data_IF_023840858143
#
_entry.id   IF_023840858143
#
_cell.length_a   1.000
_cell.length_b   1.000
_cell.length_c   1.000
_cell.angle_alpha   90.00
_cell.angle_beta   90.00
_cell.angle_gamma   90.00
#
_symmetry.space_group_name_H-M   'P 1'
#
loop_
_entity.id
_entity.type
_entity.pdbx_description
1 polymer ?
#
# COMPACT_ATOMS: atom_id res chain seq x y z
N UNK A 1 28.39 65.62 -20.68
CA UNK A 1 26.90 65.99 -20.78
C UNK A 1 25.83 64.44 -20.83
N UNK A 2 24.99 64.92 -20.03
CA UNK A 2 23.61 63.58 -19.79
C UNK A 2 23.32 63.12 -18.21
N UNK A 3 23.09 64.15 -17.08
CA UNK A 3 22.58 63.87 -16.09
C UNK A 3 20.72 63.62 -16.55
N UNK A 4 20.85 62.87 -15.71
CA UNK A 4 19.09 62.29 -15.67
C UNK A 4 18.35 61.95 -14.41
N UNK A 5 18.27 62.99 -13.45
CA UNK A 5 17.96 62.65 -11.92
C UNK A 5 16.60 62.08 -11.70
N UNK A 6 16.44 60.95 -10.73
CA UNK A 6 15.44 60.33 -10.09
C UNK A 6 14.19 61.24 -10.32
N UNK A 7 12.58 60.39 -10.63
CA UNK A 7 11.61 61.37 -10.27
C UNK A 7 10.63 60.91 -9.16
N UNK A 8 10.69 61.80 -7.84
CA UNK A 8 9.83 60.94 -7.05
C UNK A 8 8.55 61.49 -7.25
N UNK A 9 7.61 60.31 -7.38
CA UNK A 9 5.77 60.66 -7.18
C UNK A 9 5.11 60.14 -5.71
N UNK A 10 4.89 61.53 -5.06
CA UNK A 10 4.20 61.42 -4.09
C UNK A 10 2.94 60.60 -3.76
N UNK A 11 2.43 59.93 -2.73
CA UNK A 11 1.19 59.14 -2.67
C UNK A 11 0.54 60.77 -2.52
N UNK A 12 -1.35 60.02 -2.55
CA UNK A 12 -2.26 60.85 -1.53
C UNK A 12 -2.54 59.58 -0.65
N UNK A 13 -3.47 60.21 0.48
CA UNK A 13 -4.12 59.12 1.54
C UNK A 13 -5.10 58.94 1.17
N UNK A 14 -6.23 57.48 2.34
CA UNK A 14 -7.14 57.58 2.79
C UNK A 14 -8.02 55.88 2.81
N UNK A 15 -8.11 55.15 3.55
CA UNK A 15 -9.14 54.55 4.37
C UNK A 15 -9.45 54.19 5.48
N UNK A 16 -8.92 54.51 6.57
CA UNK A 16 -8.75 53.55 8.40
C UNK A 16 -10.46 53.19 7.94
N UNK A 17 -10.57 51.83 7.76
CA UNK A 17 -11.76 50.92 8.28
C UNK A 17 -11.33 50.50 9.61
N UNK A 18 -11.86 51.65 10.62
CA UNK A 18 -11.78 51.80 11.93
C UNK A 18 -12.64 49.54 12.33
N UNK A 19 -12.21 48.88 12.53
CA UNK A 19 -12.63 47.75 13.34
C UNK A 19 -13.14 48.04 14.28
N UNK A 20 -14.25 48.38 15.52
CA UNK A 20 -14.70 48.62 16.39
C UNK A 20 -14.45 46.96 16.98
N UNK A 21 -13.78 47.34 18.18
CA UNK A 21 -13.87 46.23 19.34
C UNK A 21 -14.97 46.34 20.72
N UNK A 22 -16.01 45.48 20.20
CA UNK A 22 -16.98 45.39 21.12
C UNK A 22 -16.34 43.89 22.49
N UNK A 23 -15.66 44.90 23.41
CA UNK A 23 -15.51 44.43 24.43
C UNK A 23 -17.08 44.01 25.49
N UNK A 24 -17.03 42.51 26.10
CA UNK A 24 -17.92 42.03 27.20
C UNK A 24 -17.02 41.09 27.26
N UNK A 25 -16.52 40.42 28.31
CA UNK A 25 -16.99 40.28 30.01
C UNK A 25 -17.55 39.28 29.62
N UNK A 26 -17.39 38.19 30.31
CA UNK A 26 -17.83 37.38 30.69
C UNK A 26 -16.71 36.16 30.88
N UNK A 27 -16.06 35.71 32.08
CA UNK A 27 -15.73 34.50 32.61
C UNK A 27 -16.07 33.81 33.31
N UNK A 28 -16.56 32.41 33.26
CA UNK A 28 -17.30 31.45 33.87
C UNK A 28 -16.80 30.06 33.81
N UNK A 29 -15.95 29.33 34.64
CA UNK A 29 -15.50 28.56 34.11
C UNK A 29 -16.14 27.89 35.49
N UNK A 30 -17.02 26.81 34.66
CA UNK A 30 -17.65 25.31 36.08
C UNK A 30 -17.91 23.93 34.84
N UNK A 31 -16.90 23.36 34.98
CA UNK A 31 -17.76 22.15 35.15
C UNK A 31 -18.99 21.88 35.47
N UNK A 32 -19.79 20.86 34.17
CA UNK A 32 -20.85 20.68 34.27
C UNK A 32 -21.29 19.40 33.11
N UNK A 33 -20.54 18.39 34.06
CA UNK A 33 -20.87 16.88 32.72
C UNK A 33 -22.27 16.67 33.55
N UNK A 34 -23.41 17.01 33.20
CA UNK A 34 -24.85 16.61 32.92
C UNK A 34 -25.85 15.52 32.37
N UNK A 35 -26.26 14.88 32.68
CA UNK A 35 -26.38 13.38 32.50
C UNK A 35 -27.75 13.62 31.83
N UNK A 36 -28.03 13.86 30.77
CA UNK A 36 -28.76 13.67 29.63
C UNK A 36 -28.68 12.35 29.21
N UNK A 37 -29.76 11.31 30.25
CA UNK A 37 -30.31 10.07 30.45
C UNK A 37 -31.37 10.44 29.76
N UNK A 38 -32.19 10.49 28.35
CA UNK A 38 -34.15 10.44 28.01
C UNK A 38 -34.15 8.66 28.48
N UNK A 39 -35.28 9.20 29.62
CA UNK A 39 -36.06 7.48 29.33
C UNK A 39 -36.74 7.72 28.18
N UNK A 40 -37.69 6.53 27.53
CA UNK A 40 -37.85 6.49 26.79
C UNK A 40 -37.49 6.45 25.07
N UNK A 41 -36.77 5.35 24.80
CA UNK A 41 -36.41 4.52 23.60
C UNK A 41 -38.05 4.87 22.84
N UNK A 42 -38.27 5.75 21.72
CA UNK A 42 -38.69 5.90 20.70
C UNK A 42 -38.13 5.48 20.00
N UNK A 43 -39.03 4.56 19.17
CA UNK A 43 -38.11 3.55 17.49
C UNK A 43 -37.48 4.04 16.95
N UNK A 44 -36.64 4.19 16.56
CA UNK A 44 -35.78 4.74 15.28
C UNK A 44 -35.52 4.04 14.18
N UNK A 45 -36.09 5.20 13.28
CA UNK A 45 -36.41 4.70 11.76
C UNK A 45 -35.36 5.22 11.09
N UNK A 46 -34.64 4.00 10.57
CA UNK A 46 -33.71 4.15 9.78
C UNK A 46 -33.88 3.76 8.36
N UNK A 47 -33.50 4.56 7.15
CA UNK A 47 -34.27 3.97 6.00
C UNK A 47 -35.58 3.52 5.56
N UNK A 48 -37.03 4.46 6.78
CA UNK A 48 -38.25 4.01 6.55
C UNK A 48 -38.56 3.28 7.30
N UNK A 49 -37.65 2.14 7.52
CA UNK A 49 -37.82 0.75 8.59
C UNK A 49 -37.54 1.16 9.98
N UNK A 50 -38.57 0.31 11.22
CA UNK A 50 -38.67 0.89 12.39
C UNK A 50 -37.42 -0.48 13.10
N UNK A 51 -36.39 -0.31 13.37
CA UNK A 51 -35.55 -1.08 13.88
C UNK A 51 -35.44 -1.24 15.35
N UNK A 52 -35.77 -2.47 15.96
CA UNK A 52 -35.40 -2.38 17.19
C UNK A 52 -33.46 -2.40 17.69
N UNK A 53 -33.48 -1.08 17.65
CA UNK A 53 -31.98 -1.03 17.79
C UNK A 53 -31.19 -1.20 18.89
N UNK A 54 -29.87 -2.31 18.98
CA UNK A 54 -29.68 -2.72 20.26
C UNK A 54 -28.82 -1.50 20.61
N UNK A 55 -29.04 -1.78 21.87
CA UNK A 55 -28.26 -0.81 23.00
C UNK A 55 -26.79 -0.18 22.58
N UNK A 56 -26.38 1.03 22.13
CA UNK A 56 -25.22 0.91 21.57
C UNK A 56 -24.10 0.86 22.89
N UNK A 57 -23.11 -0.18 22.35
CA UNK A 57 -21.60 -0.52 22.98
C UNK A 57 -21.10 1.01 23.45
N UNK A 58 -21.33 1.68 22.72
CA UNK A 58 -20.40 2.99 23.00
C UNK A 58 -21.42 4.83 22.95
N UNK A 59 -22.11 4.38 23.97
CA UNK A 59 -23.08 5.42 24.13
C UNK A 59 -23.12 6.97 24.12
N UNK A 60 -21.55 7.10 24.45
CA UNK A 60 -20.65 8.38 24.62
C UNK A 60 -20.15 8.75 23.31
N UNK A 61 -20.20 8.29 22.23
CA UNK A 61 -19.95 8.63 20.78
C UNK A 61 -20.97 9.68 20.14
N UNK A 62 -20.85 10.24 19.20
CA UNK A 62 -21.80 11.10 18.18
C UNK A 62 -22.21 9.91 17.52
N UNK A 63 -23.32 9.81 17.18
CA UNK A 63 -24.19 8.79 16.10
C UNK A 63 -24.27 9.54 14.91
N UNK A 64 -24.48 9.29 14.14
CA UNK A 64 -24.48 9.34 12.19
C UNK A 64 -25.37 8.13 11.60
N UNK A 65 -26.74 9.00 10.92
CA UNK A 65 -27.84 8.53 10.34
C UNK A 65 -26.87 7.72 8.78
N UNK A 66 -25.96 8.16 8.24
CA UNK A 66 -25.40 7.69 7.34
C UNK A 66 -24.06 7.88 7.54
N UNK A 67 -23.27 7.09 6.50
CA UNK A 67 -21.76 6.69 6.31
C UNK A 67 -20.80 8.53 6.18
N UNK A 68 -22.02 8.89 5.36
CA UNK A 68 -21.63 10.19 4.34
C UNK A 68 -21.72 11.42 5.07
N UNK A 69 -22.62 11.09 6.29
CA UNK A 69 -22.54 12.13 7.58
C UNK A 69 -21.56 11.88 8.39
N UNK A 70 -21.38 10.65 8.77
CA UNK A 70 -19.97 10.22 9.26
C UNK A 70 -18.84 10.74 9.12
N UNK A 71 -18.71 10.53 7.65
CA UNK A 71 -17.26 10.93 6.64
C UNK A 71 -17.33 12.39 6.60
N UNK A 72 -18.65 13.24 6.86
CA UNK A 72 -18.25 14.64 6.83
C UNK A 72 -17.53 15.20 7.91
N UNK A 73 -18.68 14.14 9.39
CA UNK A 73 -18.11 14.99 10.70
C UNK A 73 -16.72 14.86 10.19
N UNK A 74 -16.39 13.39 10.24
CA UNK A 74 -15.02 12.86 10.38
C UNK A 74 -13.78 14.22 9.49
N UNK A 75 -14.48 14.43 8.81
CA UNK A 75 -13.63 15.93 8.28
C UNK A 75 -13.34 17.22 8.85
N UNK A 76 -14.25 17.51 9.83
CA UNK A 76 -14.70 18.42 10.54
C UNK A 76 -13.97 18.33 12.06
N UNK A 77 -13.99 17.24 12.50
CA UNK A 77 -13.56 16.87 13.94
C UNK A 77 -12.03 17.13 13.48
N UNK A 78 -11.34 18.10 13.61
CA UNK A 78 -9.73 18.33 13.42
C UNK A 78 -9.57 18.32 15.24
N UNK A 79 -9.38 16.56 15.71
CA UNK A 79 -8.73 17.34 17.08
C UNK A 79 -7.77 17.76 16.87
N UNK A 80 -7.14 18.53 17.61
CA UNK A 80 -5.73 18.94 17.90
C UNK A 80 -4.51 18.72 17.56
N UNK A 81 -4.42 17.31 17.56
CA UNK A 81 -3.57 16.13 17.53
C UNK A 81 -3.41 15.42 16.33
N UNK A 82 -3.71 15.84 14.60
CA UNK A 82 -3.14 15.74 14.11
C UNK A 82 -4.15 13.91 13.57
N UNK A 83 -4.99 13.87 14.13
CA UNK A 83 -6.07 12.32 14.32
C UNK A 83 -6.87 12.00 13.65
N UNK A 84 -6.52 11.17 12.67
CA UNK A 84 -7.51 11.15 11.90
C UNK A 84 -8.82 10.08 12.28
N UNK A 85 -10.36 10.81 12.35
CA UNK A 85 -10.95 10.14 12.82
C UNK A 85 -11.90 9.12 11.69
N UNK A 86 -12.58 7.93 11.70
CA UNK A 86 -12.76 6.82 10.83
C UNK A 86 -14.29 6.53 11.27
N UNK A 87 -15.20 6.86 10.49
CA UNK A 87 -16.67 6.27 9.94
C UNK A 87 -16.62 4.65 10.49
N UNK A 88 -16.96 4.06 11.23
CA UNK A 88 -17.54 2.97 11.34
C UNK A 88 -19.19 2.79 11.57
N UNK A 89 -20.01 1.63 11.09
CA UNK A 89 -21.17 1.09 11.31
C UNK A 89 -21.05 0.29 12.92
N UNK A 90 -21.70 0.40 13.81
CA UNK A 90 -21.78 -0.22 15.07
C UNK A 90 -23.07 -1.33 15.20
N UNK A 91 -22.75 -2.12 16.16
CA UNK A 91 -23.90 -2.93 16.51
C UNK A 91 -25.40 -2.01 16.32
N UNK A 92 -25.29 -0.94 17.21
CA UNK A 92 -26.50 -0.18 17.59
C UNK A 92 -27.57 0.16 15.95
N UNK A 93 -26.80 -0.21 14.76
CA UNK A 93 -27.09 0.39 13.56
C UNK A 93 -26.80 1.58 13.48
N UNK A 94 -26.15 2.56 14.02
CA UNK A 94 -25.61 4.29 13.74
C UNK A 94 -24.46 3.84 13.78
N UNK A 95 -23.44 5.09 12.91
CA UNK A 95 -22.51 5.25 12.03
C UNK A 95 -21.85 6.28 13.21
N UNK A 96 -21.02 5.77 13.62
CA UNK A 96 -19.81 6.68 15.20
C UNK A 96 -18.60 6.39 14.54
N UNK A 97 -18.02 7.51 14.67
CA UNK A 97 -16.33 8.12 14.76
C UNK A 97 -15.22 7.28 15.91
N UNK A 98 -14.41 6.93 15.30
CA UNK A 98 -13.22 6.31 15.88
C UNK A 98 -11.96 7.00 15.68
N UNK A 99 -11.36 7.27 16.94
CA UNK A 99 -9.84 7.12 17.14
C UNK A 99 -9.21 6.14 16.81
N UNK A 100 -9.18 4.80 16.70
CA UNK A 100 -8.95 3.46 16.93
C UNK A 100 -8.32 3.37 15.62
N UNK A 101 -7.24 3.40 15.52
CA UNK A 101 -6.52 2.54 14.43
C UNK A 101 -6.66 1.22 13.98
N UNK A 102 -7.92 0.48 14.81
CA UNK A 102 -8.14 -0.88 14.97
C UNK A 102 -8.94 -0.66 13.39
N UNK A 103 -8.47 -0.85 12.33
CA UNK A 103 -8.10 -1.62 10.82
C UNK A 103 -9.43 -1.58 10.57
N UNK A 104 -9.75 -1.05 9.20
CA UNK A 104 -10.14 -1.69 8.29
C UNK A 104 -9.73 -3.46 8.10
N UNK A 105 -10.04 -4.35 9.00
CA UNK A 105 -8.88 -5.95 9.37
C UNK A 105 -7.77 -5.61 8.56
N UNK A 106 -6.51 -5.58 9.71
CA UNK A 106 -4.82 -5.37 9.32
C UNK A 106 -4.73 -6.11 8.08
N UNK A 107 -4.71 -5.15 7.68
CA UNK A 107 -4.66 -5.81 5.51
C UNK A 107 -4.36 -7.04 5.96
N UNK A 108 -5.15 -7.92 5.61
CA UNK A 108 -5.16 -9.45 5.87
C UNK A 108 -3.66 -9.85 5.73
N UNK A 109 -3.25 -10.20 6.53
CA UNK A 109 -1.51 -10.69 6.29
C UNK A 109 -1.20 -11.24 5.11
N UNK A 110 -0.29 -10.38 4.49
CA UNK A 110 -0.70 -10.77 2.74
C UNK A 110 -0.01 -12.37 2.34
N UNK A 111 0.45 -12.29 3.18
CA UNK A 111 1.25 -14.18 3.21
C UNK A 111 -0.40 -15.50 3.17
N UNK A 112 -1.61 -14.66 3.46
CA UNK A 112 -2.73 -16.05 4.01
C UNK A 112 -3.49 -15.90 2.98
N UNK A 113 -3.40 -14.68 2.27
CA UNK A 113 -4.42 -14.27 0.71
C UNK A 113 -3.92 -15.20 -0.32
N UNK A 114 -4.08 -16.59 -0.42
CA UNK A 114 -3.82 -17.65 -1.04
C UNK A 114 -5.07 -17.97 -2.24
N UNK A 115 -5.49 -17.21 -3.43
CA UNK A 115 -6.43 -16.92 -4.22
C UNK A 115 -6.93 -18.45 -4.72
N UNK A 116 -7.73 -19.20 -4.72
CA UNK A 116 -8.24 -20.37 -5.24
C UNK A 116 -8.09 -20.38 -6.33
N UNK A 117 -8.80 -21.60 -6.90
CA UNK A 117 -9.50 -21.70 -8.44
C UNK A 117 -10.71 -21.12 -8.63
N UNK A 118 -11.25 -20.19 -9.71
CA UNK A 118 -12.12 -19.73 -9.97
C UNK A 118 -12.40 -18.24 -9.27
N UNK A 119 -11.61 -17.53 -8.43
CA UNK A 119 -11.27 -16.45 -8.07
C UNK A 119 -10.95 -15.39 -9.12
N UNK A 120 -10.48 -15.70 -9.87
CA UNK A 120 -10.11 -14.99 -11.50
C UNK A 120 -11.35 -14.75 -12.05
N UNK A 121 -12.60 -15.32 -12.06
CA UNK A 121 -13.85 -15.22 -12.28
C UNK A 121 -14.48 -14.07 -12.13
N UNK A 122 -14.39 -13.37 -10.76
CA UNK A 122 -14.89 -12.28 -10.34
C UNK A 122 -14.17 -11.06 -11.31
N UNK A 123 -13.24 -11.07 -12.11
CA UNK A 123 -12.66 -9.99 -12.65
C UNK A 123 -12.78 -10.43 -13.86
N UNK A 124 -13.18 -11.02 -14.47
CA UNK A 124 -13.07 -11.47 -15.98
C UNK A 124 -14.58 -11.13 -16.43
N UNK A 125 -14.08 -9.77 -17.57
CA UNK A 125 -14.62 -8.93 -18.49
C UNK A 125 -15.12 -7.79 -17.61
N UNK A 126 -14.55 -7.41 -16.79
CA UNK A 126 -14.62 -6.09 -15.79
C UNK A 126 -13.71 -5.43 -16.91
N UNK A 127 -14.52 -4.35 -17.11
CA UNK A 127 -13.31 -3.34 -17.64
C UNK A 127 -12.36 -2.28 -17.16
N UNK A 128 -11.38 -1.31 -17.87
CA UNK A 128 -10.49 -1.10 -17.50
C UNK A 128 -10.57 0.22 -15.67
N UNK A 129 -11.54 0.73 -16.50
CA UNK A 129 -12.07 1.90 -15.38
C UNK A 129 -12.57 0.85 -13.93
N UNK A 130 -13.48 -0.09 -13.98
CA UNK A 130 -13.64 -0.63 -12.77
C UNK A 130 -13.03 -1.51 -12.17
N UNK A 131 -11.85 -1.67 -13.29
CA UNK A 131 -10.66 -2.92 -12.28
C UNK A 131 -9.60 -1.71 -11.68
N UNK A 132 -9.38 -0.26 -12.30
CA UNK A 132 -9.11 0.32 -11.29
C UNK A 132 -9.37 0.80 -10.56
N UNK A 133 -10.97 1.12 -10.13
CA UNK A 133 -11.70 1.46 -8.82
C UNK A 133 -11.30 0.16 -7.50
N UNK A 134 -11.17 -0.88 -8.08
CA UNK A 134 -11.01 -2.13 -7.69
C UNK A 134 -9.71 -2.52 -6.90
N UNK A 135 -8.72 -1.85 -7.87
CA UNK A 135 -7.54 -1.77 -6.90
C UNK A 135 -7.10 -0.77 -5.71
N UNK A 136 -7.70 0.48 -6.51
CA UNK A 136 -7.70 1.82 -5.89
C UNK A 136 -8.39 1.07 -4.01
N UNK A 137 -9.53 0.40 -3.95
CA UNK A 137 -9.77 -0.14 -3.03
C UNK A 137 -9.05 -0.93 -2.07
N UNK A 138 -7.98 -1.86 -2.88
CA UNK A 138 -7.44 -2.92 -2.64
C UNK A 138 -6.23 -1.80 -1.99
N UNK A 139 -5.88 -1.01 -2.29
CA UNK A 139 -4.63 0.00 -1.94
C UNK A 139 -5.27 0.29 -0.30
N UNK A 140 -6.28 1.15 -0.35
CA UNK A 140 -6.88 1.47 1.16
C UNK A 140 -6.91 0.32 1.90
N UNK A 141 -7.65 -0.95 1.38
CA UNK A 141 -7.44 -1.95 2.45
C UNK A 141 -9.21 -1.79 2.30
N UNK A 142 -10.20 -1.66 1.47
CA UNK A 142 -11.57 -1.26 1.50
C UNK A 142 -12.70 -1.63 0.66
N UNK A 143 -11.58 -2.95 0.07
CA UNK A 143 -12.80 -4.05 -1.24
C UNK A 143 -12.74 -5.20 -0.40
N UNK A 144 -14.11 -5.77 -0.84
CA UNK A 144 -14.30 -7.04 0.12
C UNK A 144 -13.15 -8.36 -0.73
N UNK A 145 -13.16 -9.53 0.45
CA UNK A 145 -12.07 -10.24 0.37
C UNK A 145 -12.11 -10.73 -0.85
N UNK A 146 -12.84 -11.07 -1.84
CA UNK A 146 -12.80 -11.82 -2.97
C UNK A 146 -12.18 -11.08 -4.04
N UNK A 147 -12.50 -9.41 -3.78
CA UNK A 147 -11.96 -8.64 -4.88
C UNK A 147 -10.42 -8.89 -4.86
N UNK A 148 -9.95 -8.65 -3.28
CA UNK A 148 -8.47 -8.44 -3.04
C UNK A 148 -7.89 -10.30 -3.93
N UNK A 149 -8.83 -11.39 -2.99
CA UNK A 149 -8.12 -12.71 -4.25
C UNK A 149 -8.17 -12.69 -5.73
N UNK A 150 -9.19 -12.40 -6.03
CA UNK A 150 -9.11 -12.15 -7.40
C UNK A 150 -8.08 -11.40 -8.45
N UNK A 151 -7.93 -10.52 -7.29
CA UNK A 151 -6.47 -9.40 -8.03
C UNK A 151 -5.11 -10.11 -7.33
N UNK A 152 -5.23 -10.91 -6.89
CA UNK A 152 -4.04 -12.10 -6.89
C UNK A 152 -3.84 -13.16 -7.64
N UNK A 153 -5.00 -13.25 -8.07
CA UNK A 153 -4.71 -14.72 -8.96
C UNK A 153 -3.64 -14.61 -10.01
N UNK A 154 -3.05 -15.42 -10.34
CA UNK A 154 -1.81 -15.57 -11.18
C UNK A 154 -2.39 -14.92 -12.94
N UNK A 155 -3.86 -15.14 -13.19
CA UNK A 155 -4.31 -14.46 -14.67
C UNK A 155 -4.51 -13.11 -14.65
N UNK A 156 -4.54 -12.46 -13.37
CA UNK A 156 -4.61 -11.26 -13.08
C UNK A 156 -3.40 -10.66 -12.65
N UNK A 157 -2.89 -11.08 -12.38
CA UNK A 157 -1.11 -10.72 -11.62
C UNK A 157 -0.53 -9.16 -12.72
N UNK A 158 -0.76 -9.64 -13.74
CA UNK A 158 0.00 -8.58 -15.07
C UNK A 158 -1.14 -7.33 -15.15
N UNK A 159 -2.38 -7.43 -15.62
CA UNK A 159 -3.35 -6.65 -15.21
C UNK A 159 -2.90 -6.12 -14.08
N UNK A 160 -2.81 -6.16 -12.46
CA UNK A 160 -3.24 -5.47 -11.37
C UNK A 160 -1.61 -4.79 -11.47
N UNK A 161 -0.62 -5.47 -11.64
CA UNK A 161 1.11 -4.79 -11.78
C UNK A 161 1.04 -3.45 -12.98
N UNK A 162 0.02 -3.58 -14.21
CA UNK A 162 0.08 -2.19 -14.45
C UNK A 162 -0.63 -1.13 -14.12
N UNK A 163 -1.89 -1.92 -13.50
CA UNK A 163 -2.78 -0.70 -12.63
C UNK A 163 -2.53 -0.07 -11.56
N UNK A 164 -1.99 -0.63 -10.64
CA UNK A 164 -0.58 -0.22 -9.79
C UNK A 164 0.22 0.89 -10.16
N UNK A 165 0.90 0.51 -11.43
CA UNK A 165 1.79 1.56 -12.03
C UNK A 165 1.62 2.58 -12.35
N UNK A 166 0.07 2.50 -12.93
CA UNK A 166 -0.56 3.64 -13.19
C UNK A 166 -0.77 4.79 -11.80
N UNK A 167 -1.56 4.21 -11.19
CA UNK A 167 -1.54 4.71 -9.86
C UNK A 167 -1.11 5.16 -9.20
N UNK A 168 0.69 4.61 -9.12
CA UNK A 168 1.83 5.64 -8.53
C UNK A 168 2.14 6.53 -9.62
N UNK A 169 2.51 6.53 -10.70
CA UNK A 169 2.60 7.76 -11.80
C UNK A 169 1.42 8.92 -11.11
N UNK A 170 0.36 8.81 -11.07
CA UNK A 170 -0.89 9.70 -11.18
C UNK A 170 -0.40 10.13 -9.35
N UNK A 171 -0.12 9.27 -8.79
CA UNK A 171 0.73 9.93 -7.15
C UNK A 171 1.97 10.60 -6.94
N UNK A 172 2.78 10.32 -8.14
CA UNK A 172 3.94 11.29 -7.96
C UNK A 172 3.37 12.52 -8.89
N UNK A 173 2.81 12.87 -9.58
CA UNK A 173 2.61 14.13 -10.37
C UNK A 173 1.55 14.96 -9.96
N UNK A 174 0.77 13.82 -8.82
CA UNK A 174 -0.03 15.07 -7.96
C UNK A 174 0.42 16.00 -6.61
N UNK A 175 1.75 14.81 -6.34
CA UNK A 175 3.31 14.98 -5.55
C UNK A 175 3.78 16.21 -6.17
N UNK A 176 4.30 16.60 -7.34
CA UNK A 176 4.56 17.15 -7.83
C UNK A 176 3.99 18.28 -7.92
N UNK A 177 2.75 18.28 -8.39
CA UNK A 177 1.87 19.84 -8.55
C UNK A 177 1.84 20.16 -7.31
N UNK A 178 1.81 19.75 -6.24
CA UNK A 178 1.73 20.52 -5.06
C UNK A 178 3.40 20.63 -4.25
N UNK A 179 4.19 20.66 -4.98
CA UNK A 179 5.76 20.89 -4.61
C UNK A 179 5.86 22.52 -4.36
N UNK A 180 5.87 23.40 -3.06
CA UNK A 180 6.27 24.28 -2.66
C UNK A 180 5.29 24.96 -1.86
N UNK A 181 3.82 23.91 -1.99
CA UNK A 181 2.81 24.39 -1.11
C UNK A 181 2.85 24.38 0.30
N UNK A 182 3.11 25.74 0.66
CA UNK A 182 3.36 25.69 2.84
C UNK A 182 2.44 25.79 3.43
N UNK A 183 1.18 25.65 2.88
CA UNK A 183 -0.46 25.78 3.31
C UNK A 183 -0.41 24.67 4.59
N UNK A 184 -1.34 24.60 5.49
CA UNK A 184 -1.73 23.68 6.54
C UNK A 184 -2.25 22.66 5.73
N UNK A 185 -3.29 22.89 4.79
CA UNK A 185 -4.24 21.92 4.31
C UNK A 185 -2.73 20.68 2.99
N UNK A 186 -2.32 21.92 2.81
CA UNK A 186 -0.97 20.84 1.83
C UNK A 186 0.06 19.80 2.66
N UNK A 187 0.20 20.28 3.86
CA UNK A 187 0.65 19.57 4.95
C UNK A 187 0.32 18.46 5.23
N UNK A 188 -1.32 18.71 5.58
CA UNK A 188 -2.40 17.61 6.12
C UNK A 188 -2.43 16.16 4.46
N UNK A 189 -2.49 16.83 3.64
CA UNK A 189 -2.15 16.15 2.34
C UNK A 189 -1.34 15.34 1.73
N UNK A 190 0.14 16.17 2.29
CA UNK A 190 1.11 15.57 2.31
C UNK A 190 1.51 14.29 2.73
N UNK A 191 0.59 14.18 4.44
CA UNK A 191 1.18 13.32 4.60
C UNK A 191 0.03 11.82 4.85
N UNK A 192 -1.08 12.60 4.20
CA UNK A 192 -1.88 11.21 3.67
C UNK A 192 -1.73 10.91 2.21
N UNK A 193 -1.06 11.61 1.47
CA UNK A 193 -0.11 11.16 0.18
C UNK A 193 0.71 9.94 0.22
N UNK A 194 1.69 10.12 1.70
CA UNK A 194 2.74 9.73 2.07
C UNK A 194 2.38 7.95 2.60
N UNK A 195 1.47 8.01 3.34
CA UNK A 195 0.54 7.17 3.71
C UNK A 195 0.28 5.99 2.71
N UNK A 196 -0.67 6.97 1.41
CA UNK A 196 -0.90 5.87 0.34
C UNK A 196 0.20 5.47 -0.81
N UNK A 197 1.88 6.23 -0.68
CA UNK A 197 2.35 5.85 -1.43
C UNK A 197 2.89 4.41 -0.52
N UNK A 198 2.89 4.79 0.45
CA UNK A 198 3.09 3.47 1.31
C UNK A 198 2.74 2.31 1.10
N UNK A 199 1.65 2.39 1.10
CA UNK A 199 0.51 1.03 0.73
C UNK A 199 0.40 0.62 -0.84
N UNK A 200 0.56 1.45 -1.77
CA UNK A 200 0.74 1.23 -3.05
C UNK A 200 2.64 0.75 -3.29
N UNK A 201 3.28 1.44 -2.56
CA UNK A 201 4.85 0.33 -2.61
C UNK A 201 4.41 -1.19 -1.98
N UNK A 202 3.73 -1.71 -0.97
CA UNK A 202 3.83 -2.88 -0.55
C UNK A 202 2.96 -3.73 -1.89
N UNK A 203 2.12 -2.94 -2.21
CA UNK A 203 1.30 -4.16 -3.40
C UNK A 203 1.57 -4.21 -4.84
N UNK A 204 2.76 -2.93 -4.93
CA UNK A 204 3.82 -2.90 -6.19
C UNK A 204 4.31 -4.28 -6.48
N UNK A 205 5.55 -4.57 -5.40
CA UNK A 205 5.84 -5.57 -4.30
C UNK A 205 5.63 -6.67 -4.54
N UNK A 206 4.15 -7.12 -4.03
CA UNK A 206 3.47 -8.22 -3.94
C UNK A 206 2.83 -8.61 -5.21
N UNK A 207 2.51 -7.57 -6.11
CA UNK A 207 2.12 -8.00 -7.66
C UNK A 207 3.18 -8.33 -8.80
N UNK A 208 4.69 -7.59 -8.47
CA UNK A 208 5.92 -8.32 -8.43
C UNK A 208 6.43 -9.72 -8.99
N UNK A 209 6.30 -9.90 -7.60
CA UNK A 209 6.08 -11.25 -7.26
C UNK A 209 5.37 -12.38 -7.49
N UNK A 210 3.96 -11.95 -7.70
CA UNK A 210 3.06 -13.00 -8.01
C UNK A 210 3.24 -13.23 -9.81
N UNK A 211 3.50 -11.81 -10.40
CA UNK A 211 3.64 -11.73 -11.91
C UNK A 211 4.93 -12.45 -12.53
N UNK A 212 5.56 -12.91 -11.90
CA UNK A 212 6.77 -13.65 -11.92
C UNK A 212 7.18 -14.65 -10.95
N UNK A 213 6.09 -15.89 -11.44
CA UNK A 213 5.68 -17.06 -10.71
C UNK A 213 6.58 -17.91 -10.83
N UNK A 214 7.99 -17.67 -11.33
CA UNK A 214 9.23 -18.49 -11.23
C UNK A 214 9.76 -18.75 -9.62
N UNK A 215 9.40 -19.85 -9.37
CA UNK A 215 10.54 -20.23 -8.10
C UNK A 215 11.91 -19.75 -7.78
N UNK A 216 11.59 -18.77 -7.13
CA UNK A 216 13.17 -17.85 -6.48
C UNK A 216 12.87 -19.63 -5.53
N UNK A 217 13.84 -20.95 -5.93
CA UNK A 217 13.59 -21.38 -5.04
C UNK A 217 14.31 -21.40 -3.58
N UNK A 218 13.33 -21.28 -2.72
CA UNK A 218 13.47 -21.50 -1.04
C UNK A 218 14.44 -22.32 -0.70
N UNK A 219 15.23 -22.98 -1.45
CA UNK A 219 16.10 -24.07 -0.96
C UNK A 219 17.47 -22.96 -1.17
N UNK A 220 18.02 -22.80 -0.21
CA UNK A 220 19.12 -22.55 0.28
C UNK A 220 20.24 -21.37 0.76
N UNK A 221 20.27 -21.14 1.61
CA UNK A 221 20.64 -19.93 2.25
C UNK A 221 22.04 -19.23 1.71
N UNK A 222 22.17 -19.65 0.31
CA UNK A 222 23.47 -19.41 -0.65
C UNK A 222 23.20 -18.20 -0.82
N UNK A 223 21.93 -17.61 -1.48
CA UNK A 223 21.98 -16.94 -1.99
C UNK A 223 22.24 -14.78 -1.56
N UNK A 224 22.23 -15.16 0.26
CA UNK A 224 23.06 -13.78 1.05
C UNK A 224 24.65 -13.91 0.50
N UNK A 225 25.09 -14.88 0.66
CA UNK A 225 26.43 -14.83 0.45
C UNK A 225 27.14 -14.43 -1.03
N UNK A 226 26.38 -14.60 -2.00
CA UNK A 226 26.75 -14.16 -3.40
C UNK A 226 26.13 -13.01 -3.77
N UNK A 227 25.25 -12.65 -3.39
CA UNK A 227 24.71 -10.83 -3.90
C UNK A 227 25.64 -10.42 -2.97
N UNK A 228 25.85 -10.29 -1.94
CA UNK A 228 27.00 -9.84 -0.76
C UNK A 228 28.33 -9.71 -1.82
N UNK A 229 28.70 -11.06 -2.45
CA UNK A 229 30.01 -10.93 -3.10
C UNK A 229 29.63 -10.33 -4.65
N UNK A 230 28.48 -9.99 -5.26
CA UNK A 230 28.38 -8.97 -6.17
C UNK A 230 28.60 -7.58 -5.97
N UNK A 231 28.05 -7.35 -4.78
CA UNK A 231 27.93 -5.91 -3.67
C UNK A 231 29.23 -5.47 -3.46
N UNK A 232 30.09 -6.62 -2.66
CA UNK A 232 30.96 -6.48 -2.18
C UNK A 232 32.01 -6.13 -3.72
N UNK A 233 32.08 -6.77 -4.73
CA UNK A 233 33.36 -6.60 -5.99
C UNK A 233 32.56 -5.05 -6.62
N UNK A 234 31.51 -4.58 -6.39
CA UNK A 234 31.16 -3.11 -6.80
C UNK A 234 31.67 -2.68 -5.78
N UNK A 235 31.81 -2.08 -4.74
CA UNK A 235 32.41 -2.05 -3.77
C UNK A 235 33.69 -1.29 -3.54
N UNK A 236 34.55 -3.05 -3.95
CA UNK A 236 36.14 -2.87 -4.39
C UNK A 236 36.34 -2.26 -5.58
N UNK A 237 35.47 -1.52 -6.52
CA UNK A 237 35.98 -0.84 -7.75
C UNK A 237 36.37 -1.78 -9.16
N UNK A 238 35.49 -3.38 -8.27
CA UNK A 238 36.20 -4.15 -9.66
C UNK A 238 35.85 -3.85 -11.50
N UNK A 239 35.87 -3.93 -12.19
CA UNK A 239 35.53 -3.49 -13.85
C UNK A 239 34.50 -4.05 -14.34
N UNK A 240 33.74 -3.31 -14.98
CA UNK A 240 32.84 -4.09 -15.54
C UNK A 240 32.94 -5.47 -16.02
N UNK A 241 34.03 -6.17 -17.06
CA UNK A 241 34.17 -7.13 -17.16
C UNK A 241 34.11 -7.97 -16.30
N UNK A 242 34.91 -7.52 -15.15
CA UNK A 242 35.01 -8.81 -14.05
C UNK A 242 33.52 -8.77 -12.64
N UNK A 243 32.82 -8.09 -13.32
CA UNK A 243 31.52 -7.89 -12.86
C UNK A 243 30.88 -8.46 -13.76
N UNK A 244 30.82 -8.63 -14.91
CA UNK A 244 30.06 -9.78 -15.71
C UNK A 244 30.41 -11.11 -15.75
N UNK A 245 31.95 -11.42 -15.18
CA UNK A 245 31.97 -12.58 -15.78
C UNK A 245 31.60 -13.08 -13.57
N UNK A 246 31.95 -12.90 -13.10
CA UNK A 246 30.69 -13.04 -11.45
C UNK A 246 29.81 -12.88 -11.64
N UNK A 247 28.78 -12.44 -12.46
CA UNK A 247 27.26 -12.05 -13.00
C UNK A 247 27.19 -13.66 -13.25
N UNK A 248 27.69 -13.85 -14.24
CA UNK A 248 28.10 -15.08 -15.07
C UNK A 248 28.11 -16.59 -14.70
N UNK A 249 28.98 -16.35 -13.90
CA UNK A 249 29.08 -17.63 -13.19
C UNK A 249 27.93 -17.94 -11.87
N UNK A 250 27.70 -17.07 -11.47
CA UNK A 250 26.29 -16.59 -10.50
C UNK A 250 24.91 -17.38 -11.22
N UNK A 251 24.65 -16.78 -12.25
CA UNK A 251 24.07 -17.45 -13.21
C UNK A 251 24.27 -19.09 -13.52
N UNK A 252 25.08 -19.39 -14.22
CA UNK A 252 25.45 -20.74 -15.00
C UNK A 252 25.35 -21.92 -12.94
N UNK A 253 25.75 -21.18 -11.97
CA UNK A 253 25.80 -21.94 -10.74
C UNK A 253 24.25 -22.06 -10.32
N UNK A 254 23.56 -21.17 -10.49
CA UNK A 254 21.73 -21.19 -10.43
C UNK A 254 21.04 -21.98 -11.44
N UNK A 255 21.51 -21.89 -12.45
CA UNK A 255 20.92 -22.89 -13.54
C UNK A 255 21.38 -24.29 -13.59
N UNK A 256 22.31 -24.48 -12.95
CA UNK A 256 22.49 -25.89 -12.45
C UNK A 256 21.90 -26.26 -11.22
N UNK A 257 21.90 -25.42 -10.31
CA UNK A 257 20.55 -25.72 -9.17
C UNK A 257 19.20 -26.15 -9.24
N UNK A 258 19.10 -25.23 -10.28
CA UNK A 258 17.68 -25.39 -10.98
C UNK A 258 16.90 -26.73 -11.37
N UNK A 259 18.58 -27.19 -12.30
CA UNK A 259 18.04 -28.09 -13.52
C UNK A 259 19.22 -29.39 -13.16
N UNK A 260 19.80 -29.53 -11.70
CA UNK A 260 20.70 -30.43 -11.47
C UNK A 260 20.83 -31.87 -12.30
N UNK A 261 19.34 -32.47 -11.73
CA UNK A 261 19.41 -33.66 -12.66
C UNK A 261 19.59 -33.81 -14.18
N UNK A 262 19.11 -32.93 -14.94
CA UNK A 262 19.01 -32.71 -16.18
C UNK A 262 21.02 -32.16 -16.93
N UNK A 263 21.36 -30.93 -15.79
CA UNK A 263 22.13 -30.92 -16.10
C UNK A 263 23.61 -32.22 -15.97
N UNK A 264 23.47 -32.71 -14.93
CA UNK A 264 24.52 -33.74 -14.32
C UNK A 264 23.80 -35.48 -15.71
N UNK A 265 23.09 -35.57 -16.09
CA UNK A 265 22.71 -36.26 -17.20
C UNK A 265 23.31 -35.42 -18.36
N UNK A 266 23.42 -34.24 -18.66
CA UNK A 266 23.68 -34.01 -20.11
C UNK A 266 25.40 -33.97 -19.57
N UNK A 267 25.84 -33.87 -19.07
CA UNK A 267 27.41 -33.60 -18.37
C UNK A 267 28.44 -35.25 -18.46
N UNK A 268 27.31 -36.20 -18.40
CA UNK A 268 27.75 -37.87 -18.11
C UNK A 268 27.58 -37.99 -19.50
N UNK A 269 26.91 -37.88 -19.90
CA UNK A 269 26.61 -38.34 -21.55
C UNK A 269 28.19 -37.56 -22.19
N UNK A 270 28.12 -36.16 -21.96
CA UNK A 270 29.25 -35.38 -22.75
C UNK A 270 30.72 -35.76 -22.46
N UNK A 271 31.13 -36.30 -21.03
CA UNK A 271 32.22 -37.22 -20.40
C UNK A 271 32.06 -38.54 -21.57
N UNK A 272 30.92 -39.31 -21.59
CA UNK A 272 31.66 -40.38 -22.41
C UNK A 272 31.92 -40.25 -23.60
N UNK A 273 30.74 -39.23 -24.28
CA UNK A 273 31.79 -38.92 -25.69
C UNK A 273 33.22 -38.38 -25.27
N UNK A 274 33.53 -38.06 -24.75
CA UNK A 274 35.29 -37.28 -24.89
C UNK A 274 35.94 -38.60 -23.73
N UNK A 275 35.07 -39.52 -23.62
CA UNK A 275 36.32 -40.98 -23.23
C UNK A 275 36.88 -40.34 -21.93
N UNK A 276 36.41 -39.47 -20.98
CA UNK A 276 36.49 -38.93 -19.71
C UNK A 276 36.29 -39.64 -17.86
N UNK A 277 36.75 -40.73 -17.50
CA UNK A 277 35.73 -40.95 -16.19
C UNK A 277 35.42 -39.68 -15.70
N UNK A 278 34.28 -40.46 -15.08
CA UNK A 278 33.58 -39.67 -13.82
C UNK A 278 34.32 -39.67 -13.10
N UNK A 279 34.13 -38.98 -11.55
CA UNK A 279 34.75 -38.90 -10.46
C UNK A 279 33.48 -39.97 -9.75
N UNK A 280 33.66 -40.31 -9.15
CA UNK A 280 32.59 -40.87 -7.84
C UNK A 280 31.91 -39.85 -6.79
N UNK A 281 32.16 -38.47 -6.87
CA UNK A 281 31.10 -37.65 -6.46
C UNK A 281 30.12 -37.56 -7.93
N UNK A 282 30.33 -37.54 -8.75
CA UNK A 282 29.65 -37.47 -9.74
C UNK A 282 28.94 -38.14 -10.50
N UNK A 283 29.44 -39.55 -10.13
CA UNK A 283 28.79 -40.44 -10.87
C UNK A 283 27.25 -40.72 -9.49
N UNK A 284 28.15 -40.46 -8.13
CA UNK A 284 26.84 -40.68 -6.93
C UNK A 284 25.80 -39.57 -7.12
N UNK A 285 26.21 -38.03 -7.84
CA UNK A 285 25.05 -37.11 -8.13
C UNK A 285 24.07 -37.47 -9.76
N UNK A 286 24.95 -38.00 -10.93
CA UNK A 286 24.34 -39.01 -11.48
C UNK A 286 23.24 -40.10 -11.37
N UNK A 287 23.43 -41.10 -10.43
CA UNK A 287 22.59 -41.79 -9.42
C UNK A 287 21.66 -41.31 -8.68
N UNK A 288 22.08 -40.59 -8.02
CA UNK A 288 20.77 -39.67 -7.04
C UNK A 288 19.76 -39.02 -8.09
N UNK A 289 19.84 -38.17 -8.79
CA UNK A 289 18.56 -37.70 -9.64
C UNK A 289 17.81 -38.91 -10.64
N UNK A 290 18.22 -39.90 -10.79
CA UNK A 290 17.69 -40.91 -11.11
C UNK A 290 16.62 -41.71 -10.28
N UNK A 291 16.79 -41.70 -9.00
CA UNK A 291 15.81 -42.24 -7.77
C UNK A 291 14.80 -41.50 -7.49
N UNK A 292 14.76 -40.30 -7.76
CA UNK A 292 13.01 -40.18 -7.08
C UNK A 292 11.99 -40.05 -8.57
N UNK A 293 11.89 -40.46 -9.76
CA UNK A 293 11.65 -40.61 -10.65
C UNK A 293 10.91 -42.06 -11.02
N UNK A 294 10.50 -42.81 -9.79
CA UNK A 294 9.87 -44.22 -9.96
C UNK A 294 9.28 -44.46 -9.25
#
# INVERSE_FOLDING_TARGET
MGGGAPVSRDAPPGSRSRCVAVKGVGVSDSSGRDLYTPPFRLPTVKNGETVTALPCPTPTKSRYATTAAADQAARHVQIPVGTIMRAYECQCGWWHLTRSTSTPAEPIPYEDLTPADGDEQLLAGVGHNLFADIVARDIHGRGPIEEALALRHPTNALRWKEALKTAWIASEKQMAARRGDTSAQAKEWRVRAEQYRAALRVRRLEAKRRAHPYPRTQGGSSSSCERVAVTRSRAAGASRREQRRIAGDVAVTQLIAAHEDEFYALFAAECERLGLPLTARDEARVQGGLGEAA
#
